data_IF_551409458411
#
_entry.id   IF_551409458411
#
_cell.length_a   1.000
_cell.length_b   1.000
_cell.length_c   1.000
_cell.angle_alpha   90.00
_cell.angle_beta   90.00
_cell.angle_gamma   90.00
#
_symmetry.space_group_name_H-M   'P 1'
#
loop_
_entity.id
_entity.type
_entity.pdbx_description
1 polymer ?
#
# COMPACT_ATOMS: atom_id res chain seq x y z
N UNK A 1 -10.84 36.40 33.52
CA UNK A 1 -11.55 36.38 31.94
C UNK A 1 -10.53 37.73 31.21
N UNK A 2 -10.15 36.80 30.25
CA UNK A 2 -8.92 37.85 29.20
C UNK A 2 -10.16 38.75 28.37
N UNK A 3 -9.76 39.48 28.21
CA UNK A 3 -10.83 40.52 27.29
C UNK A 3 -10.69 40.05 25.70
N UNK A 4 -11.84 39.59 25.08
CA UNK A 4 -11.37 39.26 23.66
C UNK A 4 -12.04 40.82 22.85
N UNK A 5 -11.59 41.88 22.79
CA UNK A 5 -12.22 42.81 22.53
C UNK A 5 -12.50 43.30 20.74
N UNK A 6 -11.79 41.79 19.69
CA UNK A 6 -12.33 41.68 18.43
C UNK A 6 -13.54 41.17 18.24
N UNK A 7 -14.37 39.98 19.37
CA UNK A 7 -15.25 39.14 18.58
C UNK A 7 -15.34 38.71 17.74
N UNK A 8 -13.64 37.74 17.21
CA UNK A 8 -13.85 37.35 15.65
C UNK A 8 -14.66 35.94 15.93
N UNK A 9 -15.44 35.71 14.82
CA UNK A 9 -16.14 34.90 14.53
C UNK A 9 -15.59 34.40 12.66
N UNK A 10 -14.67 33.68 12.14
CA UNK A 10 -14.46 33.41 11.40
C UNK A 10 -14.99 32.39 10.27
N UNK A 11 -15.93 31.58 10.70
CA UNK A 11 -16.82 30.55 10.10
C UNK A 11 -18.52 30.92 10.14
N UNK A 12 -18.42 32.72 11.12
CA UNK A 12 -19.95 32.89 11.20
C UNK A 12 -20.83 32.23 11.78
N UNK A 13 -20.44 30.92 12.68
CA UNK A 13 -21.36 30.35 13.38
C UNK A 13 -21.80 31.00 14.87
N UNK A 14 -22.72 30.01 15.43
CA UNK A 14 -23.40 30.79 16.81
C UNK A 14 -22.30 31.37 17.75
N UNK A 15 -20.78 30.80 18.00
CA UNK A 15 -19.80 30.64 18.58
C UNK A 15 -18.55 31.22 18.05
N UNK A 16 -18.18 32.53 19.06
CA UNK A 16 -17.14 33.36 18.32
C UNK A 16 -15.82 32.31 18.66
N UNK A 17 -14.46 32.57 17.96
CA UNK A 17 -13.42 32.03 17.38
C UNK A 17 -12.62 31.49 19.11
N UNK A 18 -12.82 32.06 20.24
CA UNK A 18 -11.93 32.22 21.51
C UNK A 18 -13.09 31.04 21.92
N UNK A 19 -14.00 31.01 21.77
CA UNK A 19 -15.29 29.38 22.48
C UNK A 19 -15.65 28.65 21.31
N UNK A 20 -15.41 28.35 19.95
CA UNK A 20 -15.51 27.61 19.27
C UNK A 20 -14.31 26.48 18.97
N UNK A 21 -15.02 25.12 19.24
CA UNK A 21 -13.76 24.20 19.04
C UNK A 21 -13.78 24.00 17.20
N UNK A 22 -14.11 24.69 16.58
CA UNK A 22 -13.54 24.87 15.30
C UNK A 22 -13.81 26.18 14.61
N UNK A 23 -12.52 26.52 15.19
CA UNK A 23 -13.06 28.27 14.48
C UNK A 23 -13.05 28.40 13.33
N UNK A 24 -12.87 27.77 12.08
CA UNK A 24 -12.93 27.95 10.59
C UNK A 24 -13.51 27.51 10.17
N UNK A 25 -14.52 26.12 10.81
CA UNK A 25 -15.96 25.36 9.95
C UNK A 25 -17.20 24.93 10.85
N UNK A 26 -17.67 25.59 10.15
CA UNK A 26 -19.20 25.94 11.00
C UNK A 26 -19.38 24.31 11.54
N UNK A 27 -19.94 24.64 13.05
CA UNK A 27 -20.34 23.84 13.64
C UNK A 27 -21.31 24.16 15.17
N UNK A 28 -22.69 24.53 14.80
CA UNK A 28 -23.19 24.94 15.72
C UNK A 28 -23.80 24.33 16.92
N UNK A 29 -22.93 22.95 16.98
CA UNK A 29 -23.48 21.60 17.93
C UNK A 29 -22.62 21.86 18.61
N UNK A 30 -21.46 22.59 18.64
CA UNK A 30 -20.20 22.54 19.29
C UNK A 30 -20.05 20.86 19.80
N UNK A 31 -19.94 19.84 19.19
CA UNK A 31 -20.03 18.11 19.17
C UNK A 31 -18.09 18.37 19.60
N UNK A 32 -18.13 17.46 20.07
CA UNK A 32 -16.60 16.80 20.77
C UNK A 32 -16.96 16.29 21.77
N UNK A 33 -16.71 14.97 21.07
CA UNK A 33 -17.48 13.49 21.89
C UNK A 33 -16.04 13.51 22.59
N UNK A 34 -14.50 13.30 21.86
CA UNK A 34 -13.72 12.73 22.41
C UNK A 34 -13.00 13.38 23.63
N UNK A 35 -13.56 15.25 23.84
CA UNK A 35 -13.13 15.82 25.20
C UNK A 35 -11.92 16.43 25.04
N UNK A 36 -11.08 16.38 23.69
CA UNK A 36 -9.56 17.13 23.43
C UNK A 36 -10.07 18.61 23.40
N UNK A 37 -11.08 19.09 23.25
CA UNK A 37 -11.77 20.37 22.85
C UNK A 37 -11.50 20.91 21.46
N UNK A 38 -11.28 20.23 20.64
CA UNK A 38 -11.24 20.23 18.87
C UNK A 38 -12.82 19.48 18.62
N UNK A 39 -13.41 20.38 17.95
CA UNK A 39 -14.97 19.98 17.26
C UNK A 39 -14.77 18.68 16.19
N UNK A 40 -15.64 17.84 16.42
CA UNK A 40 -15.69 16.71 15.72
C UNK A 40 -15.86 16.75 14.22
N UNK A 41 -15.99 18.07 13.40
CA UNK A 41 -16.41 18.69 12.30
C UNK A 41 -14.63 19.27 11.66
N UNK A 42 -14.09 19.62 12.69
CA UNK A 42 -12.57 19.30 12.92
C UNK A 42 -11.49 18.85 13.09
N UNK A 43 -11.64 18.17 13.87
CA UNK A 43 -10.77 16.93 14.87
C UNK A 43 -10.53 15.52 13.65
N UNK A 44 -9.54 16.35 13.17
CA UNK A 44 -8.61 15.11 12.65
C UNK A 44 -8.62 13.08 13.23
N UNK A 45 -8.34 13.04 14.23
CA UNK A 45 -8.58 11.77 15.22
C UNK A 45 -10.11 11.56 15.56
N UNK A 46 -11.13 12.59 15.03
CA UNK A 46 -12.50 11.55 15.26
C UNK A 46 -12.56 11.13 14.38
N UNK A 47 -12.67 9.66 14.44
CA UNK A 47 -12.97 8.35 13.87
C UNK A 47 -14.50 8.39 13.46
N UNK A 48 -15.18 8.23 12.47
CA UNK A 48 -16.45 8.49 11.59
C UNK A 48 -17.42 7.14 12.60
N UNK A 49 -18.90 7.61 12.81
CA UNK A 49 -19.70 6.24 13.18
C UNK A 49 -19.72 5.48 11.93
N UNK A 50 -19.22 4.09 11.39
CA UNK A 50 -19.31 3.70 10.05
C UNK A 50 -21.34 2.86 10.12
N UNK A 51 -21.51 2.89 11.25
CA UNK A 51 -22.51 2.00 11.75
C UNK A 51 -24.10 2.97 11.69
N UNK A 52 -23.56 3.76 12.50
CA UNK A 52 -24.36 4.92 12.82
C UNK A 52 -25.47 4.85 14.07
N UNK A 53 -24.55 3.82 15.31
CA UNK A 53 -25.38 3.57 16.36
C UNK A 53 -25.20 4.26 17.69
N UNK A 54 -24.54 5.57 16.99
CA UNK A 54 -24.14 6.77 18.06
C UNK A 54 -23.13 6.22 18.83
N UNK A 55 -21.95 5.86 18.55
CA UNK A 55 -20.91 5.26 19.17
C UNK A 55 -19.81 5.18 18.41
N UNK A 56 -19.01 6.57 18.35
CA UNK A 56 -17.61 6.53 17.11
C UNK A 56 -16.86 5.35 17.21
N UNK A 57 -16.82 4.75 16.17
CA UNK A 57 -15.56 3.54 15.59
C UNK A 57 -14.32 3.41 16.91
N UNK A 58 -13.55 4.32 16.60
CA UNK A 58 -12.87 4.28 18.15
C UNK A 58 -13.12 4.02 19.93
N UNK A 59 -14.23 4.30 19.56
CA UNK A 59 -14.98 3.74 20.95
C UNK A 59 -15.77 2.72 21.27
N UNK A 60 -16.24 1.77 19.72
CA UNK A 60 -17.51 1.12 19.01
C UNK A 60 -16.78 -0.11 19.66
N UNK A 61 -17.27 -1.04 20.32
CA UNK A 61 -16.69 -2.60 19.89
C UNK A 61 -17.02 -3.04 19.05
N UNK A 62 -18.56 -2.67 18.45
CA UNK A 62 -18.63 -2.84 16.85
C UNK A 62 -18.67 -2.04 15.84
N UNK A 63 -17.59 -1.37 15.10
CA UNK A 63 -17.41 -0.52 13.86
C UNK A 63 -18.23 -0.20 13.08
N UNK A 64 -18.98 -1.75 12.84
CA UNK A 64 -19.66 -1.86 11.57
C UNK A 64 -21.13 -2.84 11.88
N UNK A 65 -21.52 -3.17 13.25
CA UNK A 65 -22.58 -3.79 13.81
C UNK A 65 -23.12 -3.31 14.59
N UNK A 66 -24.18 -2.21 14.45
CA UNK A 66 -25.14 -1.15 15.60
C UNK A 66 -25.47 -1.75 16.78
N UNK A 67 -24.57 -1.81 17.68
CA UNK A 67 -25.11 -1.97 19.24
C UNK A 67 -24.41 -1.13 20.35
N UNK A 68 -25.41 0.29 20.30
CA UNK A 68 -25.56 1.30 20.73
C UNK A 68 -25.31 0.76 22.76
N UNK A 69 -25.77 0.06 22.83
CA UNK A 69 -25.43 -0.69 24.24
C UNK A 69 -23.74 -1.23 24.87
N UNK A 70 -23.13 -1.48 23.71
CA UNK A 70 -22.09 -1.81 24.09
C UNK A 70 -21.38 -3.25 24.50
N UNK A 71 -22.86 -4.02 24.73
CA UNK A 71 -22.63 -5.17 25.65
C UNK A 71 -21.35 -6.28 25.00
N UNK A 72 -20.24 -6.59 25.97
CA UNK A 72 -18.89 -7.07 26.03
C UNK A 72 -19.46 -8.56 27.01
N UNK A 73 -19.66 -9.32 27.01
CA UNK A 73 -20.61 -10.25 28.11
C UNK A 73 -18.70 -11.21 28.63
N UNK A 74 -17.63 -11.09 27.39
CA UNK A 74 -16.71 -11.76 28.26
C UNK A 74 -15.82 -10.83 28.37
N UNK A 75 -15.65 -9.49 27.84
CA UNK A 75 -14.97 -8.52 28.55
C UNK A 75 -13.47 -8.63 27.52
N UNK A 76 -13.65 -9.27 26.13
CA UNK A 76 -12.46 -9.53 25.67
C UNK A 76 -12.38 -7.70 24.30
N UNK A 77 -13.35 -6.95 24.58
CA UNK A 77 -13.20 -5.22 23.44
C UNK A 77 -13.88 -5.61 22.35
N UNK A 78 -14.48 -6.70 22.05
CA UNK A 78 -15.50 -7.03 21.29
C UNK A 78 -17.03 -7.25 21.11
N UNK A 79 -17.48 -6.55 20.56
CA UNK A 79 -19.44 -6.44 21.50
C UNK A 79 -20.40 -7.61 21.15
N UNK A 80 -20.49 -8.43 21.90
CA UNK A 80 -21.58 -9.36 21.96
C UNK A 80 -22.50 -9.36 20.21
N UNK A 81 -22.83 -8.33 19.85
CA UNK A 81 -23.23 -7.91 18.43
C UNK A 81 -22.59 -8.23 17.27
N UNK A 82 -21.26 -7.87 17.39
CA UNK A 82 -20.23 -8.93 15.99
C UNK A 82 -19.85 -9.80 16.65
N UNK A 83 -19.63 -10.41 17.65
CA UNK A 83 -19.34 -11.60 18.20
C UNK A 83 -19.23 -12.36 17.09
N UNK A 84 -18.51 -13.18 16.88
CA UNK A 84 -18.60 -14.48 15.61
C UNK A 84 -18.83 -14.01 14.40
N UNK A 85 -18.82 -12.95 13.91
CA UNK A 85 -18.90 -12.06 12.58
C UNK A 85 -17.55 -11.57 12.22
N UNK A 86 -16.91 -11.68 11.14
CA UNK A 86 -15.51 -10.74 10.54
C UNK A 86 -15.54 -10.68 9.28
N UNK A 87 -15.07 -9.28 9.35
CA UNK A 87 -15.01 -8.83 7.88
C UNK A 87 -13.34 -9.10 7.56
N UNK A 88 -13.03 -9.82 6.60
CA UNK A 88 -11.63 -9.95 5.85
C UNK A 88 -11.16 -8.65 4.39
N UNK A 89 -10.25 -8.15 5.32
CA UNK A 89 -9.58 -7.45 3.94
C UNK A 89 -8.41 -7.26 3.49
N UNK A 90 -8.00 -7.09 2.39
CA UNK A 90 -6.72 -7.32 2.15
C UNK A 90 -5.64 -5.97 2.98
N UNK A 91 -4.59 -6.14 3.85
CA UNK A 91 -3.76 -5.16 4.07
C UNK A 91 -3.37 -4.17 3.37
N UNK A 92 -3.29 -4.45 2.06
CA UNK A 92 -3.00 -3.26 0.76
C UNK A 92 -3.83 -3.23 0.03
N UNK A 93 -4.52 -2.15 -1.07
CA UNK A 93 -4.82 -2.24 -2.12
C UNK A 93 -4.02 -2.31 -3.37
N UNK A 94 -2.79 -1.96 -3.33
CA UNK A 94 -1.65 -2.64 -4.40
C UNK A 94 -0.70 -2.81 -3.64
N UNK A 95 -0.22 -4.06 -4.23
CA UNK A 95 1.63 -4.36 -3.81
C UNK A 95 2.35 -4.00 -4.85
N UNK A 96 3.44 -3.93 -4.74
CA UNK A 96 4.58 -4.02 -5.98
C UNK A 96 5.59 -4.30 -5.40
N UNK A 97 6.67 -5.13 -5.98
CA UNK A 97 7.33 -5.99 -5.72
C UNK A 97 8.35 -6.26 -6.80
N UNK A 98 9.73 -5.97 -6.38
CA UNK A 98 10.96 -6.00 -7.60
C UNK A 98 11.09 -7.48 -7.98
N UNK A 99 11.63 -7.54 -9.57
CA UNK A 99 11.65 -8.96 -10.20
C UNK A 99 12.11 -10.42 -8.84
N UNK A 100 13.87 -9.49 -8.88
CA UNK A 100 14.50 -10.17 -7.60
C UNK A 100 14.31 -10.43 -6.66
N UNK A 101 12.89 -10.49 -5.81
CA UNK A 101 12.44 -10.76 -4.31
C UNK A 101 12.45 -11.55 -4.56
N UNK A 102 12.33 -12.55 -5.47
CA UNK A 102 11.98 -14.09 -5.36
C UNK A 102 10.06 -14.61 -4.99
N UNK A 103 9.76 -13.78 -4.19
CA UNK A 103 8.44 -13.54 -3.48
C UNK A 103 8.09 -12.63 -3.07
N UNK A 104 7.05 -12.31 -3.43
CA UNK A 104 5.90 -11.33 -3.15
C UNK A 104 4.64 -11.88 -1.76
N UNK A 105 4.93 -11.23 -0.89
CA UNK A 105 3.69 -11.79 0.42
C UNK A 105 2.37 -10.68 0.12
N UNK A 106 1.48 -11.02 0.40
CA UNK A 106 0.25 -10.47 0.84
C UNK A 106 -0.39 -11.15 1.93
N UNK A 107 -1.05 -10.40 2.62
CA UNK A 107 -1.77 -10.41 3.57
C UNK A 107 -3.14 -10.29 3.84
N UNK A 108 -4.31 -11.00 4.05
CA UNK A 108 -5.92 -10.97 5.02
C UNK A 108 -5.63 -10.63 6.11
N UNK A 109 -6.15 -9.81 6.06
CA UNK A 109 -6.37 -8.91 7.96
C UNK A 109 -7.78 -9.34 8.32
N UNK A 110 -7.97 -9.51 9.52
CA UNK A 110 -9.42 -8.88 9.76
C UNK A 110 -9.31 -7.41 10.06
N UNK A 111 -10.23 -7.12 9.65
CA UNK A 111 -10.85 -5.55 9.44
C UNK A 111 -10.95 -4.83 11.10
N UNK A 112 -10.62 -3.78 11.53
CA UNK A 112 -10.68 -3.69 12.68
C UNK A 112 -11.03 -4.72 14.08
N UNK A 113 -9.55 -5.61 14.05
CA UNK A 113 -9.66 -6.67 15.12
C UNK A 113 -9.64 -5.92 16.70
N UNK A 114 -10.66 -5.93 17.19
CA UNK A 114 -11.17 -5.36 19.11
C UNK A 114 -10.11 -6.33 19.99
N UNK A 115 -9.59 -7.42 19.50
CA UNK A 115 -9.59 -7.95 20.39
C UNK A 115 -7.92 -9.00 19.91
N UNK A 116 -7.41 -9.22 21.04
CA UNK A 116 -5.87 -9.92 20.69
C UNK A 116 -6.48 -11.75 20.08
N UNK A 117 -7.58 -12.15 20.32
CA UNK A 117 -7.76 -13.06 19.88
C UNK A 117 -9.95 -13.06 19.32
N UNK A 118 -9.48 -12.28 18.17
CA UNK A 118 -10.53 -11.96 17.18
C UNK A 118 -12.01 -12.74 16.84
N UNK A 119 -11.28 -14.47 16.65
CA UNK A 119 -12.00 -15.64 16.41
C UNK A 119 -11.58 -16.41 17.21
N UNK A 120 -12.53 -17.18 17.17
CA UNK A 120 -12.49 -18.97 18.37
C UNK A 120 -12.25 -19.76 17.48
N UNK A 121 -12.38 -19.43 15.77
CA UNK A 121 -12.59 -20.72 15.21
C UNK A 121 -11.44 -20.60 13.88
N UNK A 122 -11.16 -21.77 13.27
CA UNK A 122 -10.58 -21.71 12.42
C UNK A 122 -11.05 -21.69 10.78
N UNK A 123 -11.12 -21.19 9.59
CA UNK A 123 -11.35 -21.00 8.34
C UNK A 123 -10.64 -21.30 7.38
N UNK A 124 -11.55 -21.50 6.10
CA UNK A 124 -10.60 -22.05 5.05
C UNK A 124 -10.55 -20.63 3.82
N UNK A 125 -10.04 -20.12 3.43
CA UNK A 125 -9.95 -19.53 2.55
C UNK A 125 -9.42 -20.18 0.79
N UNK A 126 -9.37 -19.47 0.24
CA UNK A 126 -9.04 -20.07 -1.31
C UNK A 126 -8.32 -18.85 -2.23
N UNK A 127 -7.16 -19.03 -2.45
CA UNK A 127 -6.32 -18.20 -3.34
C UNK A 127 -6.05 -18.83 -4.94
N UNK A 128 -5.91 -17.73 -5.64
CA UNK A 128 -5.84 -18.03 -7.31
C UNK A 128 -5.00 -17.23 -7.83
N UNK A 129 -4.46 -16.93 -8.75
CA UNK A 129 -3.15 -15.95 -9.63
C UNK A 129 -4.41 -15.65 -10.97
N UNK A 130 -4.31 -14.81 -11.36
CA UNK A 130 -5.16 -14.23 -12.92
C UNK A 130 -3.77 -13.85 -13.59
N UNK A 131 -3.31 -13.93 -14.58
CA UNK A 131 -2.52 -13.59 -15.60
C UNK A 131 -3.32 -11.83 -16.17
N UNK A 132 -2.50 -10.86 -16.03
CA UNK A 132 -2.65 -9.76 -16.16
C UNK A 132 -1.74 -8.96 -17.88
N UNK A 133 -1.04 -8.35 -17.45
CA UNK A 133 0.05 -8.12 -18.30
C UNK A 133 1.52 -9.50 -18.20
N UNK A 134 1.33 -9.61 -16.69
CA UNK A 134 2.38 -10.45 -16.68
C UNK A 134 1.69 -11.78 -16.36
N UNK A 135 2.50 -12.77 -17.07
CA UNK A 135 1.50 -14.33 -17.44
C UNK A 135 2.77 -15.09 -16.66
N UNK A 136 1.70 -15.73 -15.96
CA UNK A 136 2.58 -17.22 -15.60
C UNK A 136 2.95 -18.20 -16.93
N UNK A 137 4.00 -18.99 -16.66
CA UNK A 137 5.07 -19.34 -15.74
C UNK A 137 6.24 -18.16 -16.46
N UNK A 138 5.78 -17.10 -17.09
CA UNK A 138 6.68 -16.40 -17.33
C UNK A 138 7.36 -15.72 -15.83
N UNK A 139 6.57 -15.17 -15.72
CA UNK A 139 7.04 -13.58 -14.71
C UNK A 139 6.74 -14.25 -13.03
N UNK A 140 5.58 -14.96 -12.82
CA UNK A 140 5.27 -15.66 -11.35
C UNK A 140 5.09 -17.23 -11.54
N UNK A 141 4.93 -17.52 -10.12
CA UNK A 141 4.08 -19.11 -10.45
C UNK A 141 3.05 -19.10 -9.63
N UNK A 142 2.05 -20.21 -11.02
CA UNK A 142 0.33 -20.10 -10.70
C UNK A 142 0.41 -20.24 -9.67
N UNK A 143 -0.83 -19.82 -8.98
CA UNK A 143 -1.92 -20.65 -7.65
C UNK A 143 -2.90 -20.95 -8.09
N UNK A 144 -3.48 -22.28 -7.93
CA UNK A 144 -4.62 -22.79 -8.34
C UNK A 144 -5.69 -22.84 -7.33
N UNK A 145 -6.45 -22.35 -7.02
CA UNK A 145 -7.42 -22.51 -5.45
C UNK A 145 -6.71 -22.99 -4.77
N UNK A 146 -5.58 -22.53 -4.20
CA UNK A 146 -4.99 -22.89 -3.06
C UNK A 146 -5.46 -22.70 -1.71
N UNK A 147 -5.86 -24.07 -0.74
CA UNK A 147 -6.84 -23.50 0.54
C UNK A 147 -5.37 -23.38 1.59
N UNK A 148 -5.79 -22.00 1.80
CA UNK A 148 -5.24 -21.61 3.28
C UNK A 148 -5.86 -21.52 4.70
N UNK A 149 -5.51 -21.84 5.91
CA UNK A 149 -5.79 -22.17 6.87
C UNK A 149 -5.74 -20.53 7.50
N UNK A 150 -6.83 -19.80 7.56
CA UNK A 150 -6.66 -18.72 8.60
C UNK A 150 -7.05 -19.23 10.20
N UNK A 151 -6.03 -19.75 10.87
CA UNK A 151 -5.90 -19.79 12.13
C UNK A 151 -6.83 -19.39 12.91
N UNK A 152 -7.45 -20.04 14.18
CA UNK A 152 -7.77 -19.68 15.23
C UNK A 152 -7.02 -18.23 16.39
N UNK A 153 -7.75 -17.73 16.36
CA UNK A 153 -7.17 -16.53 17.50
C UNK A 153 -5.65 -15.26 16.72
N UNK A 154 -5.85 -15.61 15.44
CA UNK A 154 -5.14 -14.96 14.36
C UNK A 154 -5.90 -13.83 13.88
N UNK A 155 -4.86 -12.40 13.59
CA UNK A 155 -5.19 -11.18 13.24
C UNK A 155 -4.98 -10.96 11.64
N UNK A 156 -4.16 -11.84 11.31
CA UNK A 156 -3.93 -12.04 9.54
C UNK A 156 -3.46 -13.55 9.65
N UNK A 157 -3.38 -13.57 7.97
CA UNK A 157 -2.80 -14.43 7.12
C UNK A 157 -2.04 -14.20 6.02
N UNK A 158 -0.76 -14.48 5.81
CA UNK A 158 -0.31 -13.65 5.06
C UNK A 158 0.50 -14.94 3.84
N UNK A 159 0.08 -14.96 2.64
CA UNK A 159 0.61 -16.02 1.40
C UNK A 159 1.54 -15.59 0.62
N UNK A 160 2.46 -16.35 0.33
CA UNK A 160 3.50 -16.01 -0.68
C UNK A 160 3.45 -16.21 -2.41
N UNK A 161 3.57 -15.73 -3.49
CA UNK A 161 3.22 -15.94 -4.10
C UNK A 161 5.47 -16.20 -5.11
N UNK A 162 5.74 -16.87 -5.67
CA UNK A 162 6.99 -16.97 -6.07
C UNK A 162 6.89 -15.94 -7.60
N UNK A 163 7.99 -15.09 -7.60
CA UNK A 163 8.27 -14.23 -8.48
C UNK A 163 9.34 -14.87 -9.66
N UNK A 164 9.20 -14.24 -10.42
CA UNK A 164 10.34 -15.61 -11.76
C UNK A 164 11.35 -13.95 -12.20
N UNK A 165 12.75 -14.14 -11.57
CA UNK A 165 13.90 -13.25 -12.15
C UNK A 165 14.31 -13.68 -13.44
N UNK A 166 14.45 -12.69 -14.18
CA UNK A 166 15.46 -12.73 -15.65
C UNK A 166 16.54 -11.73 -15.51
N UNK A 167 16.46 -11.94 -16.79
CA UNK A 167 17.88 -10.75 -17.01
C UNK A 167 17.26 -9.95 -18.51
N UNK A 168 16.12 -9.65 -18.81
CA UNK A 168 15.63 -9.06 -19.73
C UNK A 168 15.19 -7.55 -19.62
N UNK A 169 15.07 -6.22 -19.66
CA UNK A 169 14.40 -5.07 -19.70
C UNK A 169 13.10 -5.32 -20.18
N UNK A 170 12.05 -5.18 -19.14
CA UNK A 170 11.01 -5.11 -19.46
C UNK A 170 9.86 -3.78 -19.05
N UNK A 171 8.78 -3.68 -19.36
CA UNK A 171 8.31 -3.09 -18.57
C UNK A 171 7.46 -3.41 -17.10
N UNK A 172 7.08 -2.25 -15.88
CA UNK A 172 6.61 -3.17 -14.95
C UNK A 172 5.12 -3.48 -15.34
N UNK A 173 5.12 -5.04 -14.93
CA UNK A 173 3.95 -5.84 -15.09
C UNK A 173 2.59 -5.70 -14.37
N UNK A 174 1.66 -6.55 -14.13
CA UNK A 174 0.66 -6.75 -13.32
C UNK A 174 0.15 -8.17 -13.43
N UNK A 175 -0.13 -8.73 -12.22
CA UNK A 175 -1.50 -9.76 -12.17
C UNK A 175 -1.77 -9.90 -11.05
N UNK A 176 -3.15 -10.31 -11.19
CA UNK A 176 -3.85 -10.43 -10.06
C UNK A 176 -4.25 -11.54 -8.94
N UNK A 177 -4.11 -11.51 -7.97
CA UNK A 177 -4.48 -12.62 -6.82
C UNK A 177 -6.15 -12.90 -6.72
N UNK A 178 -7.02 -13.63 -6.24
CA UNK A 178 -8.11 -13.76 -6.24
C UNK A 178 -8.45 -14.52 -5.03
N UNK A 179 -9.33 -14.12 -4.05
CA UNK A 179 -9.16 -14.62 -2.34
C UNK A 179 -11.35 -14.98 -2.37
N UNK A 180 -11.18 -16.20 -2.64
CA UNK A 180 -12.71 -16.71 -1.95
C UNK A 180 -12.80 -17.21 -0.62
N UNK A 181 -13.74 -17.11 0.07
CA UNK A 181 -14.13 -17.86 1.63
C UNK A 181 -14.47 -19.79 1.17
N UNK A 182 -14.09 -20.01 1.48
CA UNK A 182 -14.29 -22.01 1.54
C UNK A 182 -15.69 -21.69 2.22
N UNK A 183 -16.10 -23.10 1.63
CA UNK A 183 -17.82 -23.29 2.72
C UNK A 183 -18.07 -23.43 3.81
N UNK A 184 -16.91 -23.55 4.95
CA UNK A 184 -16.83 -23.66 6.25
C UNK A 184 -16.68 -22.27 6.99
N UNK A 185 -16.41 -20.98 6.06
CA UNK A 185 -17.04 -19.35 6.41
C UNK A 185 -18.13 -19.34 6.28
N UNK A 186 -19.12 -20.10 5.40
CA UNK A 186 -20.21 -19.95 5.56
C UNK A 186 -21.62 -20.54 6.26
N UNK A 187 -20.76 -20.78 8.01
CA UNK A 187 -21.63 -21.15 9.08
C UNK A 187 -21.23 -19.81 10.60
N UNK A 188 -20.18 -19.24 9.76
CA UNK A 188 -19.30 -18.12 10.79
C UNK A 188 -19.70 -17.18 10.39
N UNK A 189 -20.51 -16.37 9.52
CA UNK A 189 -20.96 -15.04 9.37
C UNK A 189 -19.63 -13.94 8.98
N UNK A 190 -18.36 -15.10 8.25
CA UNK A 190 -16.81 -14.29 7.77
C UNK A 190 -17.95 -13.39 6.46
N UNK A 191 -16.91 -12.48 5.86
CA UNK A 191 -17.80 -11.66 4.75
C UNK A 191 -15.80 -11.60 4.44
N UNK A 192 -15.71 -11.06 3.18
CA UNK A 192 -14.80 -10.37 2.23
C UNK A 192 -15.29 -9.07 1.97
N UNK A 193 -14.46 -8.47 2.18
CA UNK A 193 -14.65 -7.12 1.48
C UNK A 193 -14.35 -6.87 0.49
N UNK A 194 -12.85 -7.02 0.20
CA UNK A 194 -12.10 -7.26 -1.34
C UNK A 194 -11.51 -8.34 -1.35
N UNK A 195 -11.96 -9.05 -3.16
CA UNK A 195 -11.52 -10.08 -3.26
C UNK A 195 -10.86 -10.32 -4.51
N UNK A 196 -10.16 -8.97 -4.40
CA UNK A 196 -9.44 -9.01 -5.98
C UNK A 196 -8.08 -8.04 -5.21
N UNK A 197 -6.73 -8.55 -5.54
CA UNK A 197 -5.59 -7.52 -5.23
C UNK A 197 -4.67 -7.36 -6.65
N UNK A 198 -3.93 -6.22 -7.18
CA UNK A 198 -3.33 -6.22 -7.68
C UNK A 198 -2.11 -6.33 -7.70
N UNK A 199 -1.32 -6.53 -8.05
CA UNK A 199 0.45 -7.27 -8.04
C UNK A 199 1.09 -6.57 -8.97
N UNK A 200 2.08 -5.78 -8.90
CA UNK A 200 3.05 -5.01 -9.83
C UNK A 200 4.12 -5.23 -9.39
N UNK A 201 4.79 -6.44 -10.60
CA UNK A 201 6.11 -6.64 -10.79
C UNK A 201 6.86 -5.36 -11.59
N UNK A 202 8.07 -4.92 -10.70
CA UNK A 202 8.64 -4.09 -10.97
C UNK A 202 10.36 -4.72 -11.60
N UNK A 203 10.30 -4.83 -12.87
CA UNK A 203 11.65 -4.70 -14.02
C UNK A 203 12.88 -3.72 -13.31
N UNK A 204 13.94 -4.54 -12.33
CA UNK A 204 15.34 -3.62 -11.96
C UNK A 204 16.22 -3.91 -12.58
N UNK A 205 16.28 -4.67 -14.03
CA UNK A 205 17.42 -4.82 -15.29
C UNK A 205 17.70 -2.95 -15.72
N UNK A 206 19.08 -2.78 -15.74
CA UNK A 206 19.27 -1.64 -16.56
C UNK A 206 19.98 -1.96 -17.65
N UNK A 207 19.32 -1.20 -18.86
CA UNK A 207 19.81 -1.26 -20.37
C UNK A 207 21.36 -1.00 -20.14
N UNK A 208 22.14 -2.17 -20.95
CA UNK A 208 24.09 -2.01 -21.50
C UNK A 208 23.56 -0.64 -21.91
N UNK A 209 24.02 0.34 -21.51
CA UNK A 209 25.12 2.13 -21.21
C UNK A 209 26.06 1.48 -22.95
N UNK A 210 25.52 1.73 -24.23
CA UNK A 210 26.68 1.55 -25.49
C UNK A 210 27.17 2.56 -25.51
N UNK A 211 28.94 2.60 -25.27
CA UNK A 211 29.51 3.35 -25.49
C UNK A 211 30.40 3.12 -27.00
N UNK A 212 30.40 3.64 -27.78
CA UNK A 212 30.60 3.63 -28.82
C UNK A 212 31.51 5.00 -29.58
N UNK A 213 33.21 4.31 -29.95
CA UNK A 213 33.66 5.62 -30.66
C UNK A 213 33.30 6.45 -31.74
N UNK A 214 33.25 7.63 -31.74
CA UNK A 214 32.94 8.32 -33.10
C UNK A 214 33.67 7.60 -34.52
N UNK A 215 34.86 7.77 -34.49
CA UNK A 215 35.74 6.94 -35.25
C UNK A 215 36.60 6.01 -34.90
N UNK A 216 36.59 5.03 -36.03
CA UNK A 216 37.70 3.88 -35.78
C UNK A 216 39.01 3.72 -35.33
N UNK A 217 39.29 5.29 -35.75
CA UNK A 217 41.05 5.30 -35.99
C UNK A 217 41.06 7.02 -35.47
N UNK A 218 41.99 7.81 -34.78
CA UNK A 218 42.05 8.99 -34.61
C UNK A 218 43.60 9.30 -34.82
N UNK A 219 43.97 10.34 -35.85
CA UNK A 219 45.47 11.03 -35.96
C UNK A 219 45.45 12.15 -35.36
N UNK A 220 47.00 12.37 -34.38
CA UNK A 220 47.05 13.08 -33.95
C UNK A 220 48.76 14.34 -34.35
N UNK A 221 48.69 15.14 -34.59
CA UNK A 221 50.22 15.47 -34.98
C UNK A 221 50.79 15.19 -33.51
N UNK A 222 52.25 14.85 -33.62
CA UNK A 222 53.40 14.85 -32.76
C UNK A 222 53.52 16.46 -31.95
N UNK A 223 53.46 17.60 -32.64
CA UNK A 223 53.08 18.69 -32.04
C UNK A 223 52.27 19.41 -30.94
N UNK A 224 51.16 18.24 -31.28
CA UNK A 224 50.01 18.75 -29.95
C UNK A 224 50.34 17.79 -28.74
N UNK A 225 49.92 18.21 -27.75
CA UNK A 225 50.81 17.68 -25.86
C UNK A 225 49.22 16.63 -26.12
N UNK A 226 48.22 16.95 -26.52
CA UNK A 226 46.58 16.20 -26.43
C UNK A 226 45.62 15.62 -27.43
N UNK A 227 45.23 15.05 -27.68
CA UNK A 227 44.35 14.55 -28.83
C UNK A 227 42.74 14.19 -27.97
N UNK A 228 41.94 14.74 -28.66
CA UNK A 228 40.52 14.49 -28.60
C UNK A 228 40.27 13.33 -29.19
N UNK A 229 39.32 12.39 -28.09
CA UNK A 229 38.30 11.43 -28.80
C UNK A 229 37.10 11.93 -28.17
N UNK A 230 35.99 11.26 -29.49
CA UNK A 230 34.96 11.18 -29.11
C UNK A 230 34.05 10.06 -28.92
N UNK A 231 33.72 10.07 -28.09
CA UNK A 231 32.66 8.45 -28.17
C UNK A 231 31.02 9.18 -27.65
N UNK A 232 30.07 8.28 -28.81
CA UNK A 232 28.86 8.77 -28.73
C UNK A 232 28.21 7.70 -27.75
N UNK A 233 27.87 7.94 -26.54
CA UNK A 233 26.69 7.58 -25.20
C UNK A 233 25.49 7.26 -26.06
N UNK A 234 25.07 6.62 -26.21
CA UNK A 234 24.02 5.79 -26.99
C UNK A 234 23.03 5.20 -26.12
N UNK A 235 22.05 5.94 -25.49
CA UNK A 235 21.07 5.11 -24.29
C UNK A 235 19.55 4.94 -25.42
N UNK A 236 19.44 3.71 -25.45
CA UNK A 236 18.75 3.09 -26.25
C UNK A 236 16.85 3.83 -25.59
N UNK A 237 16.91 4.79 -24.53
CA UNK A 237 15.46 5.31 -24.47
C UNK A 237 15.13 7.04 -24.67
N UNK A 238 13.87 7.29 -24.90
CA UNK A 238 13.40 8.43 -25.14
C UNK A 238 13.14 8.99 -23.85
N UNK A 239 13.32 8.57 -22.49
CA UNK A 239 12.70 9.34 -21.26
C UNK A 239 14.35 9.44 -20.80
N UNK A 240 14.72 10.88 -20.66
CA UNK A 240 16.08 11.15 -19.71
C UNK A 240 15.96 11.27 -18.37
N UNK A 241 15.65 10.59 -17.93
CA UNK A 241 15.56 11.09 -16.27
C UNK A 241 16.14 10.26 -15.71
N UNK A 242 16.62 9.26 -15.65
CA UNK A 242 17.30 8.64 -14.72
C UNK A 242 19.36 8.77 -15.28
N UNK A 243 19.93 9.51 -14.03
CA UNK A 243 21.06 9.81 -14.41
C UNK A 243 22.07 8.46 -13.91
N UNK A 244 22.90 8.51 -14.60
CA UNK A 244 23.96 6.95 -14.38
C UNK A 244 25.28 7.89 -14.57
N UNK A 245 25.67 7.85 -13.00
CA UNK A 245 27.37 7.82 -13.04
C UNK A 245 28.11 6.84 -13.51
N UNK A 246 28.98 6.72 -14.57
CA UNK A 246 29.95 5.84 -15.45
C UNK A 246 31.23 6.07 -15.66
N UNK A 247 32.10 5.48 -15.42
CA UNK A 247 33.45 5.69 -15.43
C UNK A 247 33.76 4.73 -16.95
N UNK A 248 34.24 5.73 -18.03
CA UNK A 248 34.73 4.97 -19.18
C UNK A 248 36.21 5.05 -19.28
N UNK A 249 37.09 4.05 -19.53
CA UNK A 249 38.43 3.62 -19.20
C UNK A 249 38.71 3.51 -20.55
N UNK A 250 39.18 4.86 -21.58
CA UNK A 250 39.96 3.96 -22.90
C UNK A 250 41.30 3.41 -23.14
N UNK A 251 41.16 2.70 -23.48
CA UNK A 251 42.82 2.29 -23.50
C UNK A 251 43.20 2.51 -24.89
N UNK A 252 44.35 3.91 -25.06
CA UNK A 252 44.72 3.88 -26.31
C UNK A 252 46.33 3.62 -26.37
N UNK A 253 46.39 2.95 -27.89
CA UNK A 253 47.39 2.38 -28.52
C UNK A 253 47.85 3.33 -29.73
N UNK A 254 48.78 4.32 -29.46
CA UNK A 254 49.84 4.80 -30.03
C UNK A 254 50.76 4.06 -31.39
N UNK A 255 50.60 4.14 -32.43
CA UNK A 255 51.49 3.34 -33.00
C UNK A 255 52.46 4.91 -34.07
N UNK A 256 52.98 5.28 -34.33
CA UNK A 256 53.74 5.85 -34.99
C UNK A 256 54.65 5.10 -36.20
N UNK A 257 53.79 5.51 -37.64
CA UNK A 257 54.72 5.38 -39.03
C UNK A 257 55.75 5.69 -39.04
#
# INVERSE_FOLDING_TARGET
LVPNPDQTNSDSDRFGDACDNCPYLLNPGQVDYDGDRIGDVCDPHVSPDNDHDTVLNNRDNCPHVSNPDQADTDGNGVGDACEGSAVLGLESAFVMVNEDAEEVQFCLVIEHPMSDCPLSFSFVVYISTINGTAESPGDFSVIRHQAELFPNCSKSLCVNVSVHDDSVLELNETFDVLVELGTTAARTNVSLNETRLQITIVDEETAPVLVQLEETGYTASESHRIANICAIIANNYSDCAVGFDFEVILKVIATTD
#
